data_IF_880761314940
#
_entry.id   IF_880761314940
#
_cell.length_a   1.000
_cell.length_b   1.000
_cell.length_c   1.000
_cell.angle_alpha   90.00
_cell.angle_beta   90.00
_cell.angle_gamma   90.00
#
_symmetry.space_group_name_H-M   'P 1'
#
loop_
_entity.id
_entity.type
_entity.pdbx_description
1 polymer ?
#
# COMPACT_ATOMS: atom_id res chain seq x y z
N UNK A 1 -5.89 -45.99 -23.75
CA UNK A 1 -5.05 -45.52 -22.90
C UNK A 1 -5.66 -44.25 -22.94
N UNK A 2 -6.24 -43.42 -22.06
CA UNK A 2 -6.33 -41.73 -21.80
C UNK A 2 -5.40 -41.19 -21.60
N UNK A 3 -5.16 -39.84 -22.89
CA UNK A 3 -4.43 -39.19 -22.61
C UNK A 3 -5.60 -38.11 -21.35
N UNK A 4 -5.10 -37.60 -20.37
CA UNK A 4 -5.68 -36.81 -19.71
C UNK A 4 -4.53 -35.32 -20.08
N UNK A 5 -5.09 -34.45 -20.09
CA UNK A 5 -4.05 -33.23 -20.39
C UNK A 5 -3.50 -32.72 -19.36
N UNK A 6 -1.86 -32.50 -19.17
CA UNK A 6 -1.67 -31.99 -18.58
C UNK A 6 -1.74 -30.68 -17.57
N UNK A 7 -1.80 -30.12 -16.71
CA UNK A 7 -2.60 -28.67 -16.41
C UNK A 7 -1.11 -27.99 -16.99
N UNK A 8 -1.05 -27.49 -18.13
CA UNK A 8 -0.10 -26.16 -18.60
C UNK A 8 -0.21 -25.03 -17.81
N UNK A 9 1.09 -24.85 -16.93
CA UNK A 9 0.76 -23.77 -15.96
C UNK A 9 1.70 -22.69 -16.83
N UNK A 10 0.78 -22.28 -17.83
CA UNK A 10 1.17 -20.98 -18.56
C UNK A 10 1.32 -19.97 -17.21
N UNK A 11 2.87 -19.92 -17.24
CA UNK A 11 2.98 -18.48 -16.02
C UNK A 11 1.95 -17.36 -16.61
N UNK A 12 1.01 -17.26 -16.23
CA UNK A 12 0.32 -15.83 -16.21
C UNK A 12 1.05 -14.57 -15.45
N UNK A 13 1.77 -13.74 -16.69
CA UNK A 13 2.51 -12.35 -16.62
C UNK A 13 1.32 -11.42 -16.28
N UNK A 14 0.88 -10.79 -15.16
CA UNK A 14 0.25 -10.16 -14.88
C UNK A 14 0.50 -8.83 -14.78
N UNK A 15 0.14 -7.60 -15.00
CA UNK A 15 0.46 -6.23 -15.44
C UNK A 15 0.69 -5.95 -13.90
N UNK A 16 1.43 -4.85 -14.00
CA UNK A 16 1.90 -4.17 -12.36
C UNK A 16 1.30 -3.00 -12.65
N UNK A 17 1.03 -2.22 -11.65
CA UNK A 17 0.48 -0.73 -11.75
C UNK A 17 1.47 -0.42 -10.05
N UNK A 18 2.03 0.76 -10.39
CA UNK A 18 2.88 1.56 -9.65
C UNK A 18 1.67 3.10 -9.09
N UNK A 19 1.83 3.26 -7.69
CA UNK A 19 1.02 4.23 -8.05
C UNK A 19 2.03 5.17 -6.66
N UNK A 20 2.09 6.05 -6.97
CA UNK A 20 2.40 7.20 -5.70
C UNK A 20 1.76 8.60 -6.01
N UNK A 21 1.44 9.62 -5.01
CA UNK A 21 1.11 10.87 -4.66
C UNK A 21 1.65 11.54 -3.34
N UNK A 22 1.60 12.75 -3.53
CA UNK A 22 2.08 13.66 -2.46
C UNK A 22 1.84 15.09 -2.94
N UNK A 23 1.99 16.06 -1.84
CA UNK A 23 1.25 17.12 -1.87
C UNK A 23 2.59 17.70 -0.93
N UNK A 24 2.49 19.53 -1.40
CA UNK A 24 3.43 20.27 -0.59
C UNK A 24 3.46 20.74 0.58
N UNK A 25 2.52 20.53 1.17
CA UNK A 25 1.68 20.76 2.54
C UNK A 25 0.83 19.83 2.96
N UNK A 26 0.00 20.31 3.92
CA UNK A 26 -1.07 19.58 4.48
C UNK A 26 -2.50 19.51 3.79
N UNK A 27 -2.31 20.70 2.88
CA UNK A 27 -3.48 20.83 1.82
C UNK A 27 -3.26 21.85 1.02
N UNK A 28 -2.49 21.57 0.13
CA UNK A 28 -2.19 22.10 -0.61
C UNK A 28 -1.72 21.30 -2.12
N UNK A 29 -1.33 22.38 -3.16
CA UNK A 29 -0.89 21.64 -4.66
C UNK A 29 -0.11 19.95 -4.30
N UNK A 30 -1.04 19.37 -5.16
CA UNK A 30 -0.51 18.14 -4.69
C UNK A 30 -0.35 17.17 -6.06
N UNK A 31 0.63 15.98 -6.20
CA UNK A 31 0.88 15.41 -7.64
C UNK A 31 0.39 14.30 -7.57
N UNK A 32 -0.39 13.84 -8.04
CA UNK A 32 -0.81 11.66 -8.26
C UNK A 32 -0.40 11.06 -9.59
N UNK A 33 0.32 10.04 -9.39
CA UNK A 33 0.89 9.37 -10.32
C UNK A 33 1.04 8.06 -10.52
N UNK A 34 0.29 7.29 -11.88
CA UNK A 34 0.39 6.32 -11.82
C UNK A 34 1.25 5.82 -13.14
N UNK A 35 2.10 4.55 -12.88
CA UNK A 35 2.86 3.82 -13.95
C UNK A 35 2.69 2.49 -14.15
N UNK A 36 1.77 2.00 -15.21
CA UNK A 36 1.33 1.03 -15.58
C UNK A 36 2.39 0.24 -16.49
N UNK A 37 3.26 -1.30 -16.13
CA UNK A 37 4.20 -2.11 -16.99
C UNK A 37 3.08 -3.09 -16.97
N UNK A 38 2.86 -3.44 -19.07
CA UNK A 38 2.50 -4.68 -19.32
C UNK A 38 3.52 -5.48 -19.19
N UNK A 39 2.71 -6.83 -19.54
CA UNK A 39 4.11 -8.18 -19.60
C UNK A 39 4.77 -8.20 -20.77
N UNK A 40 3.83 -7.30 -21.94
CA UNK A 40 4.79 -7.40 -23.01
C UNK A 40 5.96 -6.11 -22.81
N UNK A 41 6.48 -5.71 -21.44
CA UNK A 41 8.00 -4.39 -21.43
C UNK A 41 6.76 -3.15 -21.55
N UNK A 42 6.25 -3.03 -22.20
CA UNK A 42 5.27 -1.66 -22.44
C UNK A 42 5.27 -0.83 -21.45
N UNK A 43 5.77 0.15 -20.75
CA UNK A 43 4.94 1.06 -19.80
C UNK A 43 4.29 2.11 -20.11
N UNK A 44 3.13 2.61 -19.99
CA UNK A 44 2.80 3.59 -19.91
C UNK A 44 2.34 4.04 -18.28
N UNK A 45 2.17 5.47 -18.12
CA UNK A 45 2.28 7.31 -16.94
C UNK A 45 0.74 7.56 -17.52
N UNK A 46 0.29 7.67 -16.37
CA UNK A 46 -1.08 8.85 -16.46
C UNK A 46 -0.80 9.91 -15.05
N UNK A 47 -0.77 10.68 -14.89
CA UNK A 47 -0.21 12.03 -14.44
C UNK A 47 -1.55 13.07 -13.72
N UNK A 48 -1.59 13.26 -12.50
CA UNK A 48 -2.88 14.56 -12.26
C UNK A 48 -2.14 15.61 -12.00
N UNK A 49 -1.78 16.77 -11.89
CA UNK A 49 -1.89 17.98 -10.84
C UNK A 49 -2.75 18.52 -10.14
N UNK A 50 -3.09 18.18 -8.78
CA UNK A 50 -4.22 18.27 -7.43
C UNK A 50 -3.81 19.86 -6.96
N UNK A 51 -4.89 20.52 -7.01
CA UNK A 51 -5.18 21.73 -6.45
C UNK A 51 -4.88 21.93 -4.95
N UNK A 52 -5.53 21.70 -4.29
CA UNK A 52 -5.35 21.50 -3.09
C UNK A 52 -5.71 20.06 -2.05
N UNK A 53 -4.82 19.07 -2.01
CA UNK A 53 -5.07 17.94 -1.47
C UNK A 53 -3.72 17.89 -0.53
N UNK A 54 -4.30 16.31 0.10
CA UNK A 54 -3.14 15.70 1.69
C UNK A 54 -2.43 14.95 1.09
N UNK A 55 -1.59 14.83 1.15
CA UNK A 55 -0.36 13.21 0.22
C UNK A 55 -1.41 12.46 0.70
N UNK A 56 -2.18 11.56 1.21
CA UNK A 56 -3.29 10.74 1.42
C UNK A 56 -4.16 10.92 0.70
N UNK A 57 -4.55 11.97 0.14
CA UNK A 57 -5.90 11.92 -1.06
C UNK A 57 -4.94 11.93 -2.33
N UNK A 58 -3.87 12.16 -2.39
CA UNK A 58 -3.02 12.71 -3.30
C UNK A 58 -2.89 10.75 -3.52
N UNK A 59 -1.92 10.58 -2.90
CA UNK A 59 -1.74 8.65 -2.65
C UNK A 59 -3.36 7.78 -3.86
N UNK A 60 -4.24 8.04 -2.79
CA UNK A 60 -5.82 7.86 -3.55
C UNK A 60 -6.19 8.19 -4.90
N UNK A 61 -5.81 9.14 -5.05
CA UNK A 61 -5.96 9.79 -6.32
C UNK A 61 -5.13 9.13 -7.32
N UNK A 62 -4.26 8.83 -7.06
CA UNK A 62 -2.92 8.24 -7.87
C UNK A 62 -3.06 6.90 -8.05
N UNK A 63 -3.70 5.93 -6.91
CA UNK A 63 -4.49 4.68 -7.38
C UNK A 63 -5.38 4.64 -8.25
N UNK A 64 -6.74 5.61 -7.80
CA UNK A 64 -7.73 5.44 -8.45
C UNK A 64 -7.33 5.79 -10.01
N UNK A 65 -6.83 6.76 -10.37
CA UNK A 65 -6.13 7.52 -11.56
C UNK A 65 -5.53 5.94 -12.80
N UNK A 66 -4.76 5.35 -11.95
CA UNK A 66 -4.21 4.38 -12.29
C UNK A 66 -4.63 2.92 -12.83
N UNK A 67 -6.07 2.35 -11.57
CA UNK A 67 -6.73 1.49 -11.82
C UNK A 67 -7.49 1.79 -13.16
N UNK A 68 -8.40 2.82 -12.98
CA UNK A 68 -9.25 3.55 -14.05
C UNK A 68 -8.07 3.53 -15.52
N UNK A 69 -6.90 3.84 -15.66
CA UNK A 69 -6.26 3.84 -17.00
C UNK A 69 -6.07 2.17 -17.34
N UNK A 70 -5.79 0.81 -16.00
CA UNK A 70 -5.89 -0.47 -16.55
C UNK A 70 -7.08 -0.93 -17.15
N UNK A 71 -8.23 -0.27 -16.26
CA UNK A 71 -9.54 -0.84 -17.27
C UNK A 71 -9.63 -0.40 -18.19
N UNK A 72 -9.59 0.80 -18.54
CA UNK A 72 -9.66 1.37 -19.80
C UNK A 72 -8.11 1.02 -21.02
N UNK A 73 -7.64 0.07 -20.76
CA UNK A 73 -6.69 -0.93 -21.78
C UNK A 73 -7.16 -2.21 -21.85
N UNK A 74 -8.45 -2.72 -21.40
CA UNK A 74 -8.62 -4.08 -21.35
C UNK A 74 -8.34 -4.70 -20.17
N UNK A 75 -7.62 -4.49 -19.02
CA UNK A 75 -7.30 -5.09 -18.08
C UNK A 75 -7.97 -5.76 -16.88
N UNK A 76 -7.80 -7.10 -16.78
CA UNK A 76 -9.06 -7.77 -15.50
C UNK A 76 -8.21 -8.70 -14.69
N UNK A 77 -7.01 -9.07 -14.26
CA UNK A 77 -6.12 -8.98 -13.63
C UNK A 77 -4.83 -8.55 -13.40
N UNK A 78 -5.01 -7.39 -12.12
CA UNK A 78 -4.00 -6.33 -12.03
C UNK A 78 -2.83 -6.71 -10.58
N UNK A 79 -1.95 -6.65 -10.30
CA UNK A 79 -0.80 -6.52 -9.43
C UNK A 79 -0.24 -4.74 -8.98
N UNK A 80 -0.95 -4.40 -8.31
CA UNK A 80 -0.62 -2.96 -7.45
C UNK A 80 0.00 -2.74 -6.58
N UNK A 81 0.82 -1.98 -6.75
CA UNK A 81 2.24 -1.30 -5.90
C UNK A 81 2.39 -0.08 -5.57
N UNK A 82 2.49 0.21 -3.92
CA UNK A 82 2.35 1.70 -3.57
C UNK A 82 3.19 1.24 -2.28
N UNK A 83 3.73 2.86 -1.79
CA UNK A 83 4.92 2.71 -0.75
C UNK A 83 3.92 3.52 0.64
N UNK A 84 2.77 3.41 0.59
CA UNK A 84 1.84 4.30 1.58
C UNK A 84 1.46 3.32 2.15
N UNK A 85 1.58 3.28 3.40
CA UNK A 85 1.35 1.77 4.37
C UNK A 85 -0.31 2.37 4.52
N UNK A 86 -0.60 3.95 4.91
CA UNK A 86 -2.13 4.03 5.57
C UNK A 86 -2.84 3.62 4.09
N UNK A 87 -2.96 3.90 2.57
CA UNK A 87 -3.39 3.70 1.70
C UNK A 87 -3.60 2.27 1.88
N UNK A 88 -2.30 1.84 1.71
CA UNK A 88 -2.79 0.09 1.67
C UNK A 88 -3.37 -0.72 2.88
N UNK A 89 -3.20 -0.08 4.02
CA UNK A 89 -3.50 -0.87 5.40
C UNK A 89 -5.36 -0.33 4.79
N UNK A 90 -5.57 1.09 4.92
CA UNK A 90 -7.01 1.35 5.02
C UNK A 90 -7.81 0.75 3.42
N UNK A 91 -6.91 0.53 2.31
CA UNK A 91 -7.59 -0.55 1.46
C UNK A 91 -7.55 -1.78 1.83
N UNK A 92 -6.93 -2.40 2.43
CA UNK A 92 -7.20 -4.02 2.93
C UNK A 92 -8.09 -4.26 3.80
N UNK A 93 -9.23 -2.96 4.81
CA UNK A 93 -9.48 -2.78 5.80
C UNK A 93 -8.45 -2.78 7.12
N UNK A 94 -7.46 -2.71 7.05
CA UNK A 94 -6.76 -3.04 8.37
C UNK A 94 -6.45 -1.79 9.18
N UNK A 95 -6.95 -1.10 8.56
CA UNK A 95 -7.13 0.69 9.30
C UNK A 95 -8.69 1.51 8.81
N UNK A 96 -8.79 2.18 9.64
CA UNK A 96 -10.06 2.98 9.94
C UNK A 96 -10.20 4.26 9.04
N UNK A 97 -10.91 4.68 8.37
CA UNK A 97 -10.73 5.81 7.43
C UNK A 97 -11.47 7.21 8.43
N UNK A 98 -10.56 8.40 9.16
CA UNK A 98 -11.01 9.08 10.20
C UNK A 98 -11.70 10.57 8.69
N UNK A 99 -11.13 10.43 7.88
CA UNK A 99 -11.07 11.80 7.28
C UNK A 99 -12.48 11.68 6.02
N UNK A 100 -13.84 12.69 5.73
CA UNK A 100 -14.45 12.64 4.84
C UNK A 100 -14.19 12.25 3.70
N UNK A 101 -13.27 13.21 3.20
CA UNK A 101 -12.91 13.01 1.45
C UNK A 101 -11.92 11.76 1.47
N UNK A 102 -11.43 11.32 2.40
CA UNK A 102 -10.31 10.40 2.01
C UNK A 102 -11.53 8.77 2.31
N UNK A 103 -12.53 9.06 2.28
CA UNK A 103 -13.78 7.92 2.83
C UNK A 103 -14.51 7.90 1.68
N UNK A 104 -14.35 8.95 0.82
CA UNK A 104 -14.94 8.83 -0.86
C UNK A 104 -14.56 8.53 -1.76
N UNK A 105 -13.10 8.64 -1.52
CA UNK A 105 -11.91 8.55 -2.45
C UNK A 105 -11.73 6.75 -2.28
N UNK A 106 -11.52 6.55 -1.27
CA UNK A 106 -11.62 4.90 -0.48
C UNK A 106 -12.70 3.88 -1.44
N UNK A 107 -14.13 4.34 -0.90
CA UNK A 107 -15.32 3.80 -1.53
C UNK A 107 -14.53 3.75 -3.37
N UNK A 108 -14.56 5.33 -3.99
CA UNK A 108 -14.04 5.43 -5.24
C UNK A 108 -13.49 4.02 -5.50
N UNK A 109 -12.28 4.11 -5.11
CA UNK A 109 -10.90 2.72 -5.45
C UNK A 109 -12.10 1.23 -5.35
N UNK A 110 -12.14 1.31 -3.96
CA UNK A 110 -13.14 -0.09 -4.34
C UNK A 110 -13.97 -0.52 -5.03
N UNK A 111 -14.89 0.49 -5.37
CA UNK A 111 -16.05 0.52 -6.45
C UNK A 111 -15.10 -0.17 -7.94
N UNK A 112 -13.93 0.79 -8.29
CA UNK A 112 -13.44 0.34 -9.33
C UNK A 112 -12.52 -0.92 -9.46
N UNK A 113 -11.81 -1.03 -8.15
CA UNK A 113 -11.30 -2.72 -7.59
C UNK A 113 -12.07 -4.13 -7.79
N UNK A 114 -13.58 -3.61 -7.38
CA UNK A 114 -14.57 -4.79 -7.82
C UNK A 114 -14.74 -5.30 -8.77
N UNK A 115 -14.61 -4.38 -9.99
CA UNK A 115 -14.49 -4.25 -11.31
C UNK A 115 -13.57 -5.54 -12.29
N UNK A 116 -12.21 -5.70 -11.56
CA UNK A 116 -11.35 -6.59 -11.94
C UNK A 116 -11.57 -8.01 -11.50
N UNK A 117 -11.47 -8.87 -12.41
CA UNK A 117 -11.48 -10.53 -12.12
C UNK A 117 -10.46 -10.49 -10.47
N UNK A 118 -9.03 -10.32 -10.69
CA UNK A 118 -8.47 -10.40 -9.62
C UNK A 118 -7.41 -9.03 -9.59
N UNK A 119 -7.16 -8.37 -8.37
CA UNK A 119 -6.92 -7.23 -7.93
C UNK A 119 -5.95 -7.85 -6.89
N UNK A 120 -4.05 -7.90 -6.77
CA UNK A 120 -3.15 -8.55 -5.47
C UNK A 120 -2.64 -6.66 -5.46
N UNK A 121 -3.13 -6.23 -3.65
CA UNK A 121 -2.39 -4.89 -3.97
C UNK A 121 -1.18 -5.49 -2.70
N UNK A 122 0.09 -5.02 -2.99
CA UNK A 122 0.97 -4.81 -2.63
C UNK A 122 1.73 -3.76 -1.75
N UNK A 123 2.03 -3.85 -0.61
CA UNK A 123 2.63 -2.42 -0.16
C UNK A 123 4.44 -2.55 -0.54
N UNK A 124 4.88 -1.89 -1.24
CA UNK A 124 6.48 -1.86 -0.94
C UNK A 124 7.59 -0.83 -0.35
N UNK A 125 8.55 -0.68 -0.09
CA UNK A 125 9.30 0.38 0.48
C UNK A 125 9.72 1.56 -0.62
N UNK A 126 9.85 2.36 -0.06
CA UNK A 126 9.91 3.86 -1.17
C UNK A 126 11.18 3.13 -2.29
N UNK A 127 12.26 2.75 -1.87
CA UNK A 127 13.60 2.35 -2.49
C UNK A 127 13.03 1.58 -3.72
N UNK A 128 12.53 0.91 -3.57
CA UNK A 128 11.11 -0.01 -4.48
C UNK A 128 10.49 0.43 -5.59
N UNK A 129 9.41 1.70 -5.15
CA UNK A 129 8.44 2.51 -5.70
C UNK A 129 9.46 3.92 -6.41
N UNK A 130 10.68 3.91 -6.20
CA UNK A 130 11.34 5.06 -6.74
C UNK A 130 11.13 6.17 -8.21
N UNK A 131 10.65 5.16 -9.05
CA UNK A 131 10.18 5.33 -10.36
C UNK A 131 8.51 6.03 -10.26
N UNK A 132 8.08 6.11 -9.49
CA UNK A 132 6.89 6.49 -9.67
C UNK A 132 6.35 7.98 -8.70
N UNK A 133 7.52 7.79 -7.66
CA UNK A 133 7.74 8.72 -6.43
C UNK A 133 8.19 9.75 -6.98
N UNK A 134 9.48 9.85 -7.62
CA UNK A 134 10.28 10.59 -8.38
C UNK A 134 9.48 11.52 -9.10
N UNK A 135 8.94 10.54 -10.23
CA UNK A 135 8.11 11.55 -11.18
C UNK A 135 6.50 12.70 -10.70
N UNK A 136 6.31 11.93 -9.52
CA UNK A 136 5.68 12.68 -8.30
C UNK A 136 6.36 14.20 -8.08
N UNK A 137 7.52 14.10 -7.91
CA UNK A 137 8.60 14.95 -7.01
C UNK A 137 8.63 16.03 -8.26
N UNK A 138 8.99 15.15 -9.88
CA UNK A 138 8.77 16.17 -11.30
C UNK A 138 7.76 17.40 -10.96
N UNK A 139 6.87 16.60 -11.05
CA UNK A 139 5.31 17.20 -11.55
C UNK A 139 5.20 18.35 -10.35
N UNK A 140 5.81 18.31 -8.85
CA UNK A 140 5.69 19.34 -7.67
C UNK A 140 6.31 20.21 -8.24
N UNK A 141 7.31 19.85 -8.52
CA UNK A 141 8.80 21.31 -9.05
C UNK A 141 7.95 21.56 -10.28
N UNK A 142 7.51 21.14 -11.21
CA UNK A 142 6.99 21.93 -12.20
C UNK A 142 5.92 22.86 -12.25
N UNK A 143 5.16 22.45 -10.86
CA UNK A 143 4.00 23.20 -10.96
C UNK A 143 4.31 24.17 -9.79
N UNK A 144 5.45 24.32 -9.40
CA UNK A 144 5.94 25.37 -8.13
C UNK A 144 6.84 26.55 -9.19
N UNK A 145 7.09 26.18 -10.38
CA UNK A 145 8.25 27.29 -11.70
C UNK A 145 7.22 27.72 -12.12
N UNK A 146 5.58 27.67 -12.28
CA UNK A 146 4.41 28.48 -12.73
C UNK A 146 4.04 29.27 -11.30
N UNK A 147 4.15 30.17 -11.64
CA UNK A 147 3.76 31.28 -10.31
C UNK A 147 2.27 31.29 -10.65
N UNK A 148 0.95 31.60 -9.27
CA UNK A 148 -0.17 31.23 -9.23
C UNK A 148 -0.80 32.83 -9.99
N UNK A 149 -1.20 32.35 -11.30
CA UNK A 149 -2.16 33.41 -12.09
C UNK A 149 -3.39 33.81 -11.21
N UNK A 150 -3.26 34.58 -9.77
CA UNK A 150 -4.45 35.48 -9.64
C UNK A 150 -4.18 36.61 -8.58
N UNK A 151 -4.29 37.48 -9.08
CA UNK A 151 -4.16 38.52 -8.47
C UNK A 151 -3.08 39.67 -7.44
N UNK A 152 -2.50 40.48 -7.45
CA UNK A 152 -1.76 41.52 -6.65
C UNK A 152 -1.14 40.82 -5.54
N UNK A 153 0.66 40.77 -5.96
CA UNK A 153 1.52 40.95 -5.08
C UNK A 153 2.83 40.90 -5.81
N UNK A 154 3.43 42.26 -6.23
CA UNK A 154 4.58 42.03 -7.40
C UNK A 154 6.42 41.56 -6.55
N UNK A 155 7.16 39.98 -6.97
CA UNK A 155 7.51 39.81 -6.59
C UNK A 155 8.96 40.60 -7.51
N UNK A 156 10.06 41.12 -6.68
CA UNK A 156 11.12 41.90 -6.63
C UNK A 156 12.11 41.54 -7.63
N UNK A 157 12.64 41.74 -8.75
CA UNK A 157 13.45 41.38 -9.31
C UNK A 157 14.70 40.45 -9.59
N UNK A 158 14.97 39.95 -9.56
CA UNK A 158 16.64 39.13 -9.88
C UNK A 158 17.19 39.29 -11.13
N UNK A 159 18.35 39.28 -11.56
CA UNK A 159 19.02 40.30 -12.22
C UNK A 159 19.04 38.82 -13.85
N UNK A 160 19.12 39.49 -15.41
CA UNK A 160 18.84 38.99 -16.23
C UNK A 160 20.14 37.89 -16.40
N UNK A 161 20.15 36.43 -16.84
CA UNK A 161 20.93 35.45 -17.68
C UNK A 161 20.43 35.54 -18.93
N UNK A 162 21.18 36.15 -20.20
CA UNK A 162 20.93 36.14 -21.23
C UNK A 162 21.11 34.69 -21.78
N UNK A 163 20.59 34.35 -22.97
CA UNK A 163 20.72 33.01 -23.91
C UNK A 163 19.23 32.10 -24.17
N UNK A 164 18.77 32.97 -25.25
CA UNK A 164 17.34 31.79 -25.48
C UNK A 164 17.97 30.62 -26.12
N UNK A 165 17.40 29.95 -26.54
CA UNK A 165 16.64 28.68 -27.44
C UNK A 165 15.39 28.13 -26.91
N UNK A 166 14.59 28.80 -28.18
CA UNK A 166 12.88 28.47 -28.32
C UNK A 166 13.08 26.57 -28.93
N UNK A 167 12.18 25.94 -28.78
CA UNK A 167 11.62 24.84 -29.66
C UNK A 167 9.88 24.80 -28.93
N UNK A 168 9.04 24.67 -30.16
CA UNK A 168 8.10 24.54 -30.22
C UNK A 168 7.20 23.07 -29.67
N UNK A 169 5.97 23.23 -29.23
CA UNK A 169 4.75 22.02 -29.22
C UNK A 169 5.52 20.66 -28.81
N UNK A 170 4.22 20.34 -27.89
CA UNK A 170 3.25 19.93 -28.03
C UNK A 170 2.18 19.35 -26.90
N UNK A 171 1.54 20.35 -26.48
CA UNK A 171 0.25 20.18 -25.30
C UNK A 171 -0.94 18.99 -25.67
N UNK A 172 -1.32 18.21 -24.98
CA UNK A 172 -2.45 17.53 -25.22
C UNK A 172 -2.85 17.37 -23.78
N UNK A 173 -4.17 18.47 -23.73
CA UNK A 173 -5.50 18.45 -23.09
C UNK A 173 -5.81 18.04 -22.01
N UNK A 174 -6.29 19.16 -21.49
CA UNK A 174 -6.99 18.68 -20.24
C UNK A 174 -8.23 18.06 -20.55
N UNK A 175 -8.76 16.79 -20.33
CA UNK A 175 -10.02 16.50 -20.62
C UNK A 175 -10.84 16.11 -19.46
N UNK A 176 -11.78 17.11 -18.76
CA UNK A 176 -12.55 17.60 -17.83
C UNK A 176 -13.69 15.92 -18.06
N UNK A 177 -13.88 14.70 -17.39
CA UNK A 177 -14.74 13.78 -17.52
C UNK A 177 -15.75 13.32 -16.49
N UNK A 178 -17.14 13.47 -17.90
CA UNK A 178 -18.11 12.90 -16.67
C UNK A 178 -18.19 11.83 -16.39
N UNK A 179 -18.71 11.36 -15.22
CA UNK A 179 -18.68 9.50 -15.25
C UNK A 179 -20.03 8.91 -15.80
N UNK A 180 -19.17 8.05 -16.49
CA UNK A 180 -20.75 6.98 -17.00
C UNK A 180 -21.39 6.97 -16.49
N UNK A 181 -23.21 6.86 -17.09
CA UNK A 181 -24.40 6.63 -16.32
C UNK A 181 -23.99 5.09 -15.52
N UNK A 182 -24.65 4.46 -14.63
CA UNK A 182 -24.93 3.20 -14.16
C UNK A 182 -25.54 2.25 -14.91
N UNK A 183 -25.50 0.92 -14.89
CA UNK A 183 -26.48 0.06 -15.41
C UNK A 183 -27.45 -0.28 -15.31
N UNK A 184 -28.46 0.05 -16.02
CA UNK A 184 -29.52 -0.39 -15.69
C UNK A 184 -30.12 -1.27 -14.92
N UNK A 185 -30.89 -1.14 -13.71
CA UNK A 185 -31.19 -2.31 -12.69
C UNK A 185 -32.46 -3.17 -13.25
N UNK A 186 -31.82 -4.46 -12.89
CA UNK A 186 -32.71 -5.84 -13.47
C UNK A 186 -33.81 -5.02 -12.52
N UNK A 187 -35.45 -5.25 -12.88
CA UNK A 187 -36.66 -5.62 -12.11
C UNK A 187 -36.45 -6.99 -11.32
N UNK A 188 -36.44 -6.98 -10.34
CA UNK A 188 -36.76 -7.75 -9.22
C UNK A 188 -36.36 -8.39 -8.07
N UNK A 189 -36.56 -7.16 -7.09
CA UNK A 189 -36.40 -7.40 -5.78
C UNK A 189 -37.32 -6.23 -4.87
N UNK A 190 -38.10 -7.30 -4.59
CA UNK A 190 -38.84 -6.44 -3.64
C UNK A 190 -38.40 -5.66 -2.16
N UNK A 191 -39.23 -4.32 -2.25
CA UNK A 191 -38.26 -3.45 -1.14
C UNK A 191 -39.64 -4.45 0.50
N UNK A 192 -38.70 -4.21 1.25
CA UNK A 192 -39.67 -4.60 2.58
C UNK A 192 -39.07 -3.11 3.66
N UNK A 193 -39.79 -2.12 3.71
CA UNK A 193 -39.88 -0.97 4.95
C UNK A 193 -39.08 -1.89 5.63
N UNK A 194 -38.31 -1.49 6.58
CA UNK A 194 -38.42 -1.09 8.38
C UNK A 194 -38.30 -0.04 9.07
N UNK A 195 -38.96 0.49 8.79
CA UNK A 195 -39.51 2.06 9.80
C UNK A 195 -38.98 1.97 11.50
N UNK A 196 -38.07 2.53 11.95
CA UNK A 196 -37.71 2.81 13.12
C UNK A 196 -37.64 3.81 13.59
N UNK A 197 -38.64 4.55 14.77
CA UNK A 197 -38.42 6.41 14.86
C UNK A 197 -37.77 5.61 16.35
N UNK A 198 -37.55 7.00 17.05
CA UNK A 198 -36.57 7.40 18.26
C UNK A 198 -37.53 6.88 19.52
N UNK A 199 -36.97 6.29 20.55
CA UNK A 199 -36.92 6.24 22.11
C UNK A 199 -35.47 5.92 22.92
N UNK A 200 -34.54 6.97 23.64
CA UNK A 200 -33.96 6.72 24.76
C UNK A 200 -35.01 6.35 26.30
N UNK A 201 -34.30 5.43 26.70
CA UNK A 201 -33.34 6.63 27.75
C UNK A 201 -31.96 5.57 28.69
N UNK A 202 -30.80 5.92 29.17
CA UNK A 202 -30.03 5.97 29.89
C UNK A 202 -29.34 5.03 30.37
N UNK A 203 -27.93 5.32 30.16
CA UNK A 203 -27.47 4.13 31.70
C UNK A 203 -25.82 5.43 31.62
N UNK A 204 -25.93 5.88 32.49
CA UNK A 204 -24.60 6.21 33.24
C UNK A 204 -22.88 6.32 32.85
N UNK A 205 -22.74 7.18 32.82
CA UNK A 205 -20.89 7.43 32.87
C UNK A 205 -20.37 7.16 34.53
N UNK A 206 -19.47 6.25 34.12
CA UNK A 206 -18.73 6.47 35.36
C UNK A 206 -16.77 6.45 34.71
N UNK A 207 -15.89 6.87 35.19
CA UNK A 207 -14.65 6.62 34.65
C UNK A 207 -14.03 5.76 35.21
N UNK A 208 -12.87 5.07 34.69
CA UNK A 208 -11.92 3.80 34.93
C UNK A 208 -10.79 4.23 35.12
N UNK A 209 -10.13 3.70 36.61
CA UNK A 209 -9.24 4.54 37.07
C UNK A 209 -7.74 4.01 36.07
N UNK A 210 -6.79 4.99 36.10
CA UNK A 210 -5.32 4.76 35.42
C UNK A 210 -4.54 4.01 36.26
N UNK A 211 -3.59 3.10 35.76
CA UNK A 211 -2.75 2.37 36.69
C UNK A 211 -1.44 3.09 36.87
N UNK A 212 -0.85 3.57 37.96
CA UNK A 212 0.13 4.07 38.33
C UNK A 212 1.49 3.70 37.60
N UNK A 213 2.65 4.92 37.90
CA UNK A 213 3.57 4.86 36.96
C UNK A 213 4.61 4.61 37.70
N UNK A 214 5.98 3.66 36.73
CA UNK A 214 6.77 3.08 37.46
C UNK A 214 8.11 4.04 37.85
N UNK A 215 8.70 4.02 39.31
CA UNK A 215 10.06 4.84 40.01
C UNK A 215 11.00 4.91 39.00
N UNK A 216 12.01 5.59 39.14
CA UNK A 216 13.24 6.47 38.58
C UNK A 216 13.79 5.21 38.64
N UNK A 217 14.64 4.98 38.35
CA UNK A 217 16.27 4.43 38.12
C UNK A 217 17.37 5.55 38.04
N UNK A 218 17.71 5.72 38.85
CA UNK A 218 19.31 6.59 39.44
C UNK A 218 20.20 6.32 38.43
N UNK A 219 20.87 6.95 37.49
CA UNK A 219 22.33 6.58 36.48
C UNK A 219 23.39 6.81 36.97
N UNK A 220 24.46 6.20 37.83
CA UNK A 220 26.08 6.32 38.01
C UNK A 220 26.36 5.00 38.36
N UNK A 221 27.09 4.40 37.59
CA UNK A 221 28.66 3.17 37.36
C UNK A 221 29.06 3.70 36.36
N UNK A 222 30.36 4.53 36.10
CA UNK A 222 31.02 4.66 34.74
C UNK A 222 32.21 3.53 35.22
N UNK A 223 32.66 2.88 35.27
CA UNK A 223 34.47 2.41 34.42
C UNK A 223 34.79 1.60 33.86
N UNK A 224 35.88 1.74 33.83
CA UNK A 224 36.75 1.92 31.97
C UNK A 224 37.20 0.55 31.88
N UNK A 225 37.55 -0.03 30.71
CA UNK A 225 38.36 -1.12 30.05
C UNK A 225 38.85 -1.21 29.06
N UNK A 226 40.11 -0.30 28.44
CA UNK A 226 40.33 -0.51 26.98
C UNK A 226 40.63 -1.56 26.49
N UNK A 227 41.48 -1.40 24.91
CA UNK A 227 41.78 -2.48 24.11
C UNK A 227 41.23 -3.51 23.37
N UNK A 228 41.59 -3.24 22.23
CA UNK A 228 41.48 -4.16 21.02
C UNK A 228 43.02 -3.59 20.55
N UNK A 229 43.75 -4.74 20.01
CA UNK A 229 43.07 -6.12 18.91
C UNK A 229 43.74 -6.81 18.81
N UNK A 230 43.61 -8.22 18.34
CA UNK A 230 44.91 -9.22 17.73
C UNK A 230 43.86 -10.07 16.89
N UNK A 231 44.09 -10.21 15.65
CA UNK A 231 43.65 -11.77 15.01
C UNK A 231 45.35 -11.95 14.34
N UNK A 232 45.79 -13.00 14.42
CA UNK A 232 44.75 -13.93 12.93
C UNK A 232 44.44 -15.66 13.01
N UNK A 233 43.75 -16.35 11.71
CA UNK A 233 43.97 -17.39 11.15
C UNK A 233 42.91 -18.16 10.98
N UNK A 234 42.27 -18.07 9.98
CA UNK A 234 41.70 -19.38 9.17
C UNK A 234 41.37 -20.49 9.56
N UNK A 235 40.34 -20.75 9.64
CA UNK A 235 40.01 -22.24 9.77
C UNK A 235 38.25 -22.12 8.36
N UNK A 236 38.70 -23.54 7.74
CA UNK A 236 37.22 -23.20 6.51
C UNK A 236 36.56 -24.38 7.17
N UNK A 237 35.45 -23.39 7.43
CA UNK A 237 34.14 -24.44 7.35
C UNK A 237 33.30 -24.03 6.52
N UNK A 238 32.86 -25.31 5.82
CA UNK A 238 31.48 -25.40 4.77
C UNK A 238 30.27 -25.28 5.53
N UNK A 239 30.33 -24.20 5.54
CA UNK A 239 27.83 -23.96 5.79
C UNK A 239 27.47 -24.95 5.70
N UNK A 240 26.77 -26.23 6.53
CA UNK A 240 26.10 -26.86 6.39
C UNK A 240 24.83 -26.29 5.74
N UNK A 241 24.28 -26.46 4.66
CA UNK A 241 22.65 -26.64 3.83
C UNK A 241 21.82 -26.21 5.00
N UNK A 242 21.58 -25.02 5.50
CA UNK A 242 20.37 -25.12 6.25
C UNK A 242 19.48 -26.22 6.12
N UNK A 243 19.49 -27.17 7.32
CA UNK A 243 18.61 -27.79 7.08
C UNK A 243 16.72 -27.51 6.95
N UNK A 244 15.98 -28.09 5.89
CA UNK A 244 15.10 -26.94 5.41
C UNK A 244 14.13 -27.03 6.38
N UNK A 245 14.00 -27.93 7.63
CA UNK A 245 12.81 -27.57 8.43
C UNK A 245 13.09 -25.85 9.42
N UNK A 246 14.54 -26.00 9.84
CA UNK A 246 15.28 -25.00 10.65
C UNK A 246 15.11 -23.61 9.81
N UNK A 247 15.21 -23.88 8.31
CA UNK A 247 15.19 -22.60 7.06
C UNK A 247 13.52 -22.37 7.34
N UNK A 248 12.66 -23.07 7.23
CA UNK A 248 11.40 -22.56 7.90
C UNK A 248 10.60 -22.30 8.97
N UNK A 249 11.24 -22.67 9.84
CA UNK A 249 10.90 -22.24 11.16
C UNK A 249 11.70 -20.80 11.36
N UNK A 250 13.04 -20.55 10.82
CA UNK A 250 13.74 -19.68 10.57
C UNK A 250 13.08 -18.46 10.03
N UNK A 251 12.34 -18.32 8.59
CA UNK A 251 11.51 -17.68 7.84
C UNK A 251 10.42 -17.01 8.92
N UNK A 252 9.69 -18.32 9.29
CA UNK A 252 8.53 -17.58 10.20
C UNK A 252 8.68 -17.01 11.00
N UNK A 253 9.66 -17.19 11.77
CA UNK A 253 10.56 -16.72 13.31
C UNK A 253 10.44 -15.29 12.99
N UNK A 254 11.32 -14.72 11.34
CA UNK A 254 11.63 -13.40 11.14
C UNK A 254 10.04 -12.84 10.53
N UNK A 255 9.07 -13.26 10.52
CA UNK A 255 8.04 -12.60 9.79
C UNK A 255 7.51 -11.64 10.67
N UNK A 256 6.60 -10.52 10.33
CA UNK A 256 5.57 -9.38 11.25
C UNK A 256 4.62 -9.98 11.66
N UNK A 257 4.75 -9.85 12.76
CA UNK A 257 3.60 -10.16 13.72
C UNK A 257 1.97 -10.01 12.69
N UNK A 258 1.89 -9.63 11.68
CA UNK A 258 0.37 -9.63 11.09
C UNK A 258 0.82 -10.84 10.14
N UNK A 259 1.95 -11.24 9.27
CA UNK A 259 2.31 -11.95 8.30
C UNK A 259 2.40 -13.78 9.37
N UNK A 260 2.35 -13.38 10.87
CA UNK A 260 2.40 -14.73 11.63
C UNK A 260 1.26 -14.69 11.32
N UNK A 261 0.05 -14.12 11.94
CA UNK A 261 -1.19 -13.44 12.08
C UNK A 261 -2.42 -14.52 10.80
N UNK A 262 -1.32 -14.15 9.35
CA UNK A 262 -1.94 -14.58 8.06
C UNK A 262 -1.46 -15.75 7.87
N UNK A 263 -0.33 -16.35 8.08
CA UNK A 263 0.65 -17.88 8.21
C UNK A 263 -0.54 -18.67 9.00
N UNK A 264 -0.71 -18.29 10.38
CA UNK A 264 -2.02 -19.13 11.08
C UNK A 264 -3.13 -19.20 10.75
N UNK A 265 -3.61 -18.32 9.92
CA UNK A 265 -5.47 -18.02 9.35
C UNK A 265 -5.33 -19.02 8.35
N UNK A 266 -4.16 -19.25 7.52
CA UNK A 266 -4.32 -19.91 6.39
C UNK A 266 -4.25 -21.29 6.65
N UNK A 267 -2.70 -21.53 7.70
CA UNK A 267 -3.00 -22.63 8.45
C UNK A 267 -4.09 -23.68 9.02
N UNK A 268 -4.99 -22.63 9.48
CA UNK A 268 -6.15 -22.86 9.83
C UNK A 268 -7.91 -23.16 9.17
N UNK A 269 -7.16 -23.08 7.91
CA UNK A 269 -8.29 -23.13 6.85
C UNK A 269 -8.00 -24.60 6.14
N UNK A 270 -6.76 -25.10 5.94
CA UNK A 270 -6.34 -26.36 6.16
C UNK A 270 -6.94 -27.64 7.18
N UNK A 271 -8.09 -28.02 7.64
CA UNK A 271 -8.05 -29.03 8.64
C UNK A 271 -7.49 -30.26 8.93
N UNK A 272 -6.82 -30.81 7.72
CA UNK A 272 -6.21 -31.49 8.26
C UNK A 272 -4.81 -31.21 8.06
N UNK A 273 -3.75 -30.67 7.41
CA UNK A 273 -2.87 -30.19 8.19
C UNK A 273 -2.93 -29.55 9.30
N UNK A 274 -3.89 -28.65 9.77
CA UNK A 274 -3.96 -28.36 11.21
C UNK A 274 -3.89 -29.48 12.31
N UNK A 275 -4.64 -30.58 11.75
CA UNK A 275 -5.00 -31.36 12.79
C UNK A 275 -3.32 -32.12 13.02
N UNK A 276 -2.66 -32.86 11.93
CA UNK A 276 -1.39 -33.41 11.99
C UNK A 276 -0.75 -32.26 12.06
N UNK A 277 -0.35 -31.09 12.80
CA UNK A 277 0.44 -30.19 13.55
C UNK A 277 -0.25 -30.23 15.24
N UNK A 278 -0.99 -29.89 14.99
CA UNK A 278 -1.85 -30.32 16.43
C UNK A 278 -1.40 -32.05 17.13
N UNK A 279 -1.87 -32.25 16.48
CA UNK A 279 -1.13 -34.31 16.85
C UNK A 279 0.41 -34.18 17.33
N UNK A 280 1.41 -33.76 16.15
CA UNK A 280 2.46 -33.70 16.65
C UNK A 280 2.88 -33.20 17.84
N UNK A 281 2.03 -31.74 17.99
CA UNK A 281 2.56 -30.88 19.10
C UNK A 281 2.69 -31.65 20.03
N UNK A 282 0.79 -32.01 20.40
CA UNK A 282 0.25 -32.86 21.52
C UNK A 282 1.20 -34.38 21.71
N UNK A 283 1.73 -35.37 20.55
CA UNK A 283 2.60 -36.41 20.61
C UNK A 283 4.14 -35.55 21.54
N UNK A 284 4.65 -34.65 21.14
CA UNK A 284 5.69 -34.03 21.75
C UNK A 284 5.93 -33.50 23.41
N UNK A 285 4.43 -33.07 23.41
CA UNK A 285 4.28 -32.68 24.86
C UNK A 285 4.11 -33.83 25.63
N UNK A 286 3.65 -34.98 25.24
CA UNK A 286 3.52 -36.40 25.89
C UNK A 286 4.51 -36.95 26.27
N UNK A 287 5.54 -36.56 24.69
CA UNK A 287 6.75 -37.02 25.61
C UNK A 287 7.65 -36.52 26.41
N UNK A 288 7.69 -35.27 26.05
CA UNK A 288 8.35 -34.10 27.34
C UNK A 288 7.80 -34.51 29.14
N UNK A 289 6.73 -35.31 29.20
CA UNK A 289 6.21 -35.20 30.47
C UNK A 289 6.12 -36.80 30.87
N UNK A 290 7.49 -37.68 30.78
CA UNK A 290 7.46 -39.14 31.27
C UNK A 290 8.88 -39.21 31.78
#
# INVERSE_FOLDING_TARGET
MANSPSPSITGKCVPILFYAGDSLGKKDRGAAVAILLLPTGKRTSVKQLLASVSSTEAAYKALLIGLQKAWQLGIREIEVKGHDERVFNQVNGLEEIGQTTVRQLHREVLTVMSGFERVMVEWIPLTQNRPAYHMVQKCLAMATDFPRVNGLAKPKPLPPKDGAFIDTQHDPGYIEFSPPSPPPLQPGAVAVEEVFSPTDPGFSNSPLPRPPAPSPVDPFATDHGDRQPEEPSQVKDTLPAMDPVQQIVSMIMHLSPGAKTRLMRDLAQLPELSNQFLTAIADRLKTSGN
#
